data_IF_817925508506
#
_entry.id   IF_817925508506
#
_cell.length_a   1.000
_cell.length_b   1.000
_cell.length_c   1.000
_cell.angle_alpha   90.00
_cell.angle_beta   90.00
_cell.angle_gamma   90.00
#
_symmetry.space_group_name_H-M   'P 1'
#
loop_
_entity.id
_entity.type
_entity.pdbx_description
1 polymer ?
#
# COMPACT_ATOMS: atom_id res chain seq x y z
N UNK A 1 36.21 -34.57 22.69
CA UNK A 1 35.23 -34.91 22.87
C UNK A 1 34.34 -35.66 22.48
N UNK A 2 34.53 -36.85 22.73
CA UNK A 2 33.77 -37.97 22.33
C UNK A 2 32.00 -37.44 22.59
N UNK A 3 30.77 -37.44 21.65
CA UNK A 3 29.71 -37.24 21.85
C UNK A 3 29.18 -38.37 21.51
N UNK A 4 28.60 -39.59 22.90
CA UNK A 4 28.55 -41.05 22.52
C UNK A 4 26.95 -40.52 21.22
N UNK A 5 27.03 -41.97 20.89
CA UNK A 5 25.78 -41.86 19.73
C UNK A 5 24.54 -41.54 20.40
N UNK A 6 24.28 -42.02 21.52
CA UNK A 6 22.84 -42.15 21.88
C UNK A 6 22.38 -40.34 22.55
N UNK A 7 23.29 -39.67 22.78
CA UNK A 7 23.11 -38.53 22.77
C UNK A 7 22.50 -37.27 21.56
N UNK A 8 23.31 -37.62 20.50
CA UNK A 8 22.86 -37.40 19.38
C UNK A 8 21.46 -38.36 18.91
N UNK A 9 21.14 -39.37 19.15
CA UNK A 9 19.58 -39.79 18.94
C UNK A 9 18.58 -38.83 19.71
N UNK A 10 18.79 -38.77 20.86
CA UNK A 10 17.75 -37.77 21.66
C UNK A 10 17.79 -36.65 21.08
N UNK A 11 18.95 -35.28 20.76
CA UNK A 11 18.79 -34.27 20.54
C UNK A 11 18.06 -34.23 18.83
N UNK A 12 18.19 -35.55 18.10
CA UNK A 12 17.41 -35.01 17.16
C UNK A 12 15.69 -35.56 17.38
N UNK A 13 15.39 -36.20 18.06
CA UNK A 13 14.06 -36.73 18.65
C UNK A 13 13.84 -35.88 19.25
N UNK A 14 14.14 -34.44 20.26
CA UNK A 14 13.73 -33.21 20.73
C UNK A 14 13.50 -32.36 19.84
N UNK A 15 14.21 -32.45 18.56
CA UNK A 15 14.25 -31.28 17.38
C UNK A 15 13.22 -31.69 16.84
N UNK A 16 13.04 -32.53 16.46
CA UNK A 16 11.52 -33.35 15.14
C UNK A 16 10.56 -32.99 16.17
N UNK A 17 10.24 -33.28 17.90
CA UNK A 17 9.26 -33.00 18.36
C UNK A 17 8.88 -31.42 18.11
N UNK A 18 10.08 -30.67 18.56
CA UNK A 18 9.67 -29.37 19.00
C UNK A 18 9.33 -28.46 17.53
N UNK A 19 9.82 -28.94 16.27
CA UNK A 19 9.42 -28.49 14.95
C UNK A 19 7.99 -28.96 14.70
N UNK A 20 7.50 -30.63 15.03
CA UNK A 20 6.17 -31.16 14.53
C UNK A 20 5.53 -30.18 16.00
N UNK A 21 5.72 -29.57 16.94
CA UNK A 21 4.64 -28.89 17.98
C UNK A 21 4.32 -27.14 17.05
N UNK A 22 5.69 -26.80 16.83
CA UNK A 22 5.44 -25.37 16.17
C UNK A 22 4.45 -25.66 14.97
N UNK A 23 5.05 -26.41 14.04
CA UNK A 23 4.44 -26.38 12.62
C UNK A 23 2.82 -26.96 12.89
N UNK A 24 2.67 -27.59 13.95
CA UNK A 24 0.99 -27.54 14.70
C UNK A 24 0.35 -26.83 15.37
N UNK A 25 0.90 -25.76 15.92
CA UNK A 25 0.20 -24.35 16.44
C UNK A 25 0.32 -23.65 15.29
N UNK A 26 1.56 -23.56 14.54
CA UNK A 26 1.51 -22.14 13.19
C UNK A 26 0.02 -23.18 12.07
N UNK A 27 -0.53 -24.11 12.02
CA UNK A 27 -1.58 -24.60 11.30
C UNK A 27 -2.80 -24.50 12.21
N UNK A 28 -2.96 -24.17 13.63
CA UNK A 28 -4.36 -24.12 14.03
C UNK A 28 -4.28 -22.49 14.36
N UNK A 29 -3.31 -21.48 13.78
CA UNK A 29 -3.66 -20.20 13.87
C UNK A 29 -4.11 -19.81 12.71
N UNK A 30 -3.68 -20.61 11.36
CA UNK A 30 -4.32 -20.68 9.83
C UNK A 30 -5.72 -20.99 9.46
N UNK A 31 -6.21 -21.42 10.65
CA UNK A 31 -7.59 -22.01 10.45
C UNK A 31 -8.84 -20.92 10.68
N UNK A 32 -8.25 -19.94 11.47
CA UNK A 32 -9.37 -19.04 12.30
C UNK A 32 -9.71 -18.26 11.30
N UNK A 33 -10.81 -18.09 11.19
CA UNK A 33 -11.23 -16.88 10.32
C UNK A 33 -10.87 -15.77 11.13
N UNK A 34 -10.19 -14.62 10.75
CA UNK A 34 -10.62 -13.04 11.25
C UNK A 34 -11.55 -12.50 11.30
N UNK A 35 -12.03 -12.35 12.11
CA UNK A 35 -13.67 -11.31 12.11
C UNK A 35 -12.52 -10.11 11.42
N UNK A 36 -13.59 -9.39 10.17
CA UNK A 36 -12.99 -8.49 9.46
C UNK A 36 -13.54 -7.61 10.06
N UNK A 37 -12.91 -6.23 10.78
CA UNK A 37 -12.95 -5.14 11.47
C UNK A 37 -14.14 -4.61 10.33
N UNK A 38 -15.22 -4.83 10.66
CA UNK A 38 -16.73 -4.11 10.10
C UNK A 38 -16.35 -3.00 9.64
N UNK A 39 -15.95 -2.66 8.56
CA UNK A 39 -15.72 -1.14 7.73
C UNK A 39 -16.49 -0.78 7.96
N UNK A 40 -17.63 0.08 8.76
CA UNK A 40 -18.29 0.84 8.58
C UNK A 40 -18.43 1.68 7.76
N UNK A 41 -18.72 1.61 6.37
CA UNK A 41 -18.54 2.36 5.11
C UNK A 41 -19.85 3.98 5.81
N UNK A 42 -19.18 4.95 6.68
CA UNK A 42 -20.11 5.81 6.67
C UNK A 42 -20.64 6.00 5.51
N UNK A 43 -21.46 6.40 5.51
CA UNK A 43 -22.33 7.29 3.84
C UNK A 43 -21.36 8.66 3.40
N UNK A 44 -21.34 8.64 1.89
CA UNK A 44 -20.25 9.87 2.00
C UNK A 44 -21.31 10.99 2.66
N UNK A 45 -20.76 11.70 3.26
CA UNK A 45 -21.29 13.21 3.74
C UNK A 45 -21.95 13.86 3.15
N UNK A 46 -24.01 14.09 3.30
CA UNK A 46 -24.85 14.56 2.57
C UNK A 46 -24.09 16.14 2.35
N UNK A 47 -24.28 16.43 0.98
CA UNK A 47 -24.08 18.26 1.02
C UNK A 47 -24.41 18.87 1.87
N UNK A 48 -24.28 19.70 2.65
CA UNK A 48 -24.78 20.66 3.42
C UNK A 48 -25.92 20.74 2.17
N UNK A 49 -27.07 20.94 3.38
CA UNK A 49 -28.49 21.20 3.00
C UNK A 49 -27.74 22.84 2.46
N UNK A 50 -27.99 23.15 1.23
CA UNK A 50 -27.90 24.63 0.84
C UNK A 50 -29.32 25.74 1.20
N UNK A 51 -28.61 26.18 2.44
CA UNK A 51 -29.83 27.59 2.40
C UNK A 51 -29.58 27.97 0.95
N UNK A 52 -30.67 28.34 0.42
CA UNK A 52 -31.27 28.52 -0.78
C UNK A 52 -30.76 30.23 -0.32
N UNK A 53 -29.92 30.69 -0.03
CA UNK A 53 -29.52 32.43 -0.47
C UNK A 53 -29.39 32.70 -2.12
N UNK A 54 -30.08 33.26 -2.29
CA UNK A 54 -30.06 34.07 -3.98
C UNK A 54 -28.38 33.87 -4.19
N UNK A 55 -27.74 33.02 -5.09
CA UNK A 55 -26.20 33.64 -5.34
C UNK A 55 -26.05 34.99 -6.06
N UNK A 56 -25.46 35.91 -5.55
CA UNK A 56 -24.62 36.92 -5.87
C UNK A 56 -23.62 35.97 -7.21
N UNK A 57 -24.25 35.74 -8.60
CA UNK A 57 -22.95 35.20 -9.58
C UNK A 57 -21.84 35.75 -9.11
N UNK A 58 -20.62 35.41 -8.30
CA UNK A 58 -19.20 35.53 -8.56
C UNK A 58 -19.09 34.27 -9.35
N UNK A 59 -18.64 35.64 -10.74
CA UNK A 59 -18.13 34.78 -12.25
C UNK A 59 -16.66 34.51 -11.30
N UNK A 60 -16.95 32.63 -11.66
CA UNK A 60 -15.38 32.35 -10.82
C UNK A 60 -14.69 32.30 -12.20
N UNK A 61 -14.09 33.15 -12.69
CA UNK A 61 -12.93 32.70 -13.37
C UNK A 61 -12.02 31.86 -12.77
N UNK A 62 -11.94 30.98 -14.26
CA UNK A 62 -11.43 29.66 -14.11
C UNK A 62 -9.90 30.22 -13.98
N UNK A 63 -9.39 29.52 -12.82
CA UNK A 63 -7.78 29.76 -12.76
C UNK A 63 -7.60 28.76 -13.85
N UNK A 64 -6.66 29.49 -15.37
CA UNK A 64 -5.92 28.62 -16.07
C UNK A 64 -4.70 28.13 -15.26
N UNK A 65 -4.57 26.94 -14.81
CA UNK A 65 -3.56 26.36 -13.88
C UNK A 65 -3.01 25.95 -15.56
N UNK A 66 -1.49 26.35 -15.46
CA UNK A 66 -0.84 25.69 -16.41
C UNK A 66 -0.57 23.86 -15.91
N UNK A 67 -0.48 23.16 -17.03
CA UNK A 67 -0.40 21.79 -16.93
C UNK A 67 1.03 21.59 -16.35
N UNK A 68 1.02 20.81 -15.60
CA UNK A 68 2.07 20.09 -14.58
C UNK A 68 3.28 19.82 -15.59
N UNK A 69 5.02 20.07 -15.79
CA UNK A 69 5.90 19.44 -16.26
C UNK A 69 6.49 18.36 -16.27
N UNK A 70 6.53 17.26 -17.14
CA UNK A 70 7.01 16.11 -16.65
C UNK A 70 8.24 15.97 -15.72
N UNK A 71 8.18 15.48 -14.55
CA UNK A 71 9.87 15.47 -14.51
C UNK A 71 10.75 15.14 -15.18
N UNK A 72 11.84 15.20 -15.10
CA UNK A 72 12.99 14.76 -15.85
C UNK A 72 14.10 14.12 -15.26
N UNK A 73 14.56 13.94 -14.22
CA UNK A 73 15.69 14.01 -13.30
C UNK A 73 14.46 12.47 -12.01
N UNK A 74 15.86 11.94 -11.65
CA UNK A 74 15.79 10.93 -10.41
C UNK A 74 15.06 11.74 -8.75
N UNK A 75 15.77 12.74 -8.70
CA UNK A 75 15.35 13.71 -7.93
C UNK A 75 14.13 14.50 -8.37
N UNK A 76 13.83 15.20 -9.25
CA UNK A 76 12.50 15.68 -9.62
C UNK A 76 10.57 14.51 -9.33
N UNK A 77 11.44 13.30 -10.06
CA UNK A 77 10.49 12.55 -9.32
C UNK A 77 9.81 12.05 -8.04
N UNK A 78 11.44 12.03 -7.06
CA UNK A 78 11.36 12.11 -5.85
C UNK A 78 10.61 13.05 -4.88
N UNK A 79 10.84 14.14 -5.49
CA UNK A 79 10.15 15.47 -5.06
C UNK A 79 8.02 15.65 -5.23
N UNK A 80 8.38 15.37 -6.90
CA UNK A 80 7.03 14.52 -7.36
C UNK A 80 6.03 13.83 -6.70
N UNK A 81 6.76 12.98 -6.13
CA UNK A 81 6.62 11.71 -5.34
C UNK A 81 6.08 11.65 -4.12
N UNK A 82 6.67 12.86 -3.61
CA UNK A 82 6.65 13.39 -1.99
C UNK A 82 5.07 14.04 -2.28
N UNK A 83 5.30 14.94 -3.26
CA UNK A 83 3.34 15.96 -2.81
C UNK A 83 2.94 15.12 -3.04
N UNK A 84 2.74 13.95 -3.74
CA UNK A 84 1.58 12.83 -3.72
C UNK A 84 1.33 12.18 -2.65
N UNK A 85 2.46 11.74 -1.86
CA UNK A 85 2.87 11.60 -0.55
C UNK A 85 2.07 12.13 0.41
N UNK A 86 2.37 13.29 0.55
CA UNK A 86 1.63 14.50 1.36
C UNK A 86 -0.26 14.38 1.19
N UNK A 87 -0.58 14.50 -0.54
CA UNK A 87 -1.84 14.33 -0.73
C UNK A 87 -2.33 13.18 0.27
N UNK A 88 -1.64 11.95 -0.16
CA UNK A 88 -2.27 10.68 0.22
C UNK A 88 -2.28 10.58 1.81
N UNK A 89 -1.48 11.34 2.77
CA UNK A 89 -1.49 11.50 3.89
C UNK A 89 -2.65 12.04 4.53
N UNK A 90 -3.18 12.76 4.05
CA UNK A 90 -3.85 14.41 4.24
C UNK A 90 -5.44 13.09 3.86
N UNK A 91 -6.00 12.96 3.05
CA UNK A 91 -6.96 11.66 2.55
C UNK A 91 -7.18 10.43 2.18
N UNK A 92 -6.06 10.08 2.69
CA UNK A 92 -6.28 8.00 2.75
C UNK A 92 -5.96 7.84 4.16
N UNK A 93 -7.34 7.33 4.75
CA UNK A 93 -6.91 6.55 6.16
C UNK A 93 -7.53 5.15 5.89
N UNK A 94 -6.81 4.66 6.52
CA UNK A 94 -7.10 3.26 6.61
C UNK A 94 -7.15 2.66 7.90
N UNK A 95 -8.01 2.70 9.05
CA UNK A 95 -7.97 2.69 10.71
C UNK A 95 -6.83 3.55 11.45
N UNK A 96 -6.45 3.18 12.35
CA UNK A 96 -5.76 4.32 13.06
C UNK A 96 -4.55 4.90 12.70
N UNK A 97 -4.29 6.13 12.40
CA UNK A 97 -3.53 6.44 11.94
C UNK A 97 -2.10 6.46 11.93
N UNK A 98 -1.26 6.07 10.65
CA UNK A 98 -0.20 5.67 10.41
C UNK A 98 0.81 6.82 10.90
N UNK A 99 2.16 7.01 12.00
CA UNK A 99 2.91 7.85 12.29
C UNK A 99 3.80 7.92 11.18
N UNK A 100 4.42 6.48 10.93
CA UNK A 100 5.65 6.37 10.45
C UNK A 100 5.85 6.90 8.74
N UNK A 101 6.30 7.86 8.09
CA UNK A 101 6.08 8.11 6.58
C UNK A 101 7.13 7.14 5.76
N UNK A 102 6.65 6.54 4.77
CA UNK A 102 7.31 5.40 4.07
C UNK A 102 8.54 6.48 3.38
N UNK A 103 9.38 5.36 3.15
CA UNK A 103 11.07 6.62 2.23
C UNK A 103 10.33 6.11 0.91
N UNK A 104 10.84 7.17 -0.13
CA UNK A 104 10.38 6.75 -1.25
C UNK A 104 12.09 6.39 -2.54
N UNK A 105 11.96 6.26 -3.26
CA UNK A 105 12.70 5.66 -3.80
C UNK A 105 12.13 5.52 -5.57
N UNK A 106 13.31 5.57 -6.68
CA UNK A 106 13.07 5.98 -7.79
C UNK A 106 13.75 5.03 -8.73
N UNK A 107 13.62 4.28 -9.64
CA UNK A 107 14.64 3.62 -10.61
C UNK A 107 13.72 3.98 -12.03
N UNK A 108 14.93 4.20 -13.04
CA UNK A 108 14.46 4.28 -14.36
C UNK A 108 14.47 2.67 -14.96
N UNK A 109 14.83 1.92 -14.26
CA UNK A 109 14.84 0.14 -14.91
C UNK A 109 13.99 -0.55 -13.95
N UNK A 110 12.94 -1.01 -15.10
CA UNK A 110 12.21 -1.91 -14.43
C UNK A 110 12.63 -3.17 -14.27
N UNK A 111 12.38 -4.10 -13.26
CA UNK A 111 12.30 -5.86 -13.09
C UNK A 111 11.32 -6.38 -13.57
N UNK A 112 11.15 -6.54 -14.44
CA UNK A 112 9.88 -7.58 -14.84
C UNK A 112 9.42 -6.92 -15.34
N UNK A 113 7.49 -6.89 -15.01
CA UNK A 113 6.13 -6.03 -15.01
C UNK A 113 6.05 -5.30 -14.36
N UNK A 114 6.92 -5.09 -13.25
CA UNK A 114 6.47 -4.60 -11.93
C UNK A 114 6.81 -2.95 -11.62
N UNK A 115 5.70 -2.22 -11.90
CA UNK A 115 5.60 -0.37 -12.07
C UNK A 115 5.92 -0.01 -10.53
N UNK A 116 5.60 -0.38 -9.76
CA UNK A 116 6.12 -0.26 -7.74
C UNK A 116 5.83 -1.11 -7.43
N UNK A 117 6.45 -1.23 -6.14
CA UNK A 117 6.36 -1.78 -4.95
C UNK A 117 6.70 -1.54 -3.50
N UNK A 118 6.10 -1.98 -2.39
CA UNK A 118 5.65 -1.69 -1.36
C UNK A 118 6.90 -2.44 -0.28
N UNK A 119 7.88 -1.90 0.25
CA UNK A 119 9.15 -3.15 0.88
C UNK A 119 8.40 -2.81 2.40
N UNK A 120 8.09 -3.64 3.05
CA UNK A 120 7.81 -3.83 4.22
C UNK A 120 8.69 -3.36 5.49
N UNK A 121 9.99 -3.91 5.50
CA UNK A 121 11.01 -4.10 6.15
C UNK A 121 11.47 -2.75 6.51
N UNK A 122 11.93 -1.87 5.59
CA UNK A 122 12.70 -0.58 5.39
C UNK A 122 11.40 0.46 5.54
N UNK A 123 10.51 0.37 4.87
CA UNK A 123 9.15 1.16 4.80
C UNK A 123 9.33 2.42 4.04
N UNK A 124 9.86 1.33 2.42
CA UNK A 124 10.06 1.87 1.31
C UNK A 124 8.69 1.64 0.34
N UNK A 125 8.64 2.58 -0.28
CA UNK A 125 7.84 2.91 -1.70
C UNK A 125 8.86 3.22 -2.90
N UNK A 126 8.85 1.56 -3.62
CA UNK A 126 9.78 1.91 -4.87
C UNK A 126 9.25 1.93 -6.24
N UNK A 127 9.82 3.00 -6.68
CA UNK A 127 8.84 3.09 -8.02
C UNK A 127 9.90 2.96 -9.36
N UNK A 128 9.26 2.52 -10.48
CA UNK A 128 9.68 1.95 -11.53
C UNK A 128 9.07 3.41 -12.73
N UNK A 129 10.21 4.09 -13.25
CA UNK A 129 9.11 5.14 -14.10
C UNK A 129 9.98 4.99 -14.99
N UNK A 130 9.11 4.56 -16.25
CA UNK A 130 9.57 3.99 -17.59
C UNK A 130 9.53 5.43 -18.35
N UNK A 131 9.87 5.65 -19.75
CA UNK A 131 9.51 6.74 -20.50
C UNK A 131 8.46 6.67 -20.93
N UNK A 132 7.49 5.29 -21.11
CA UNK A 132 6.08 5.33 -21.19
C UNK A 132 4.84 5.66 -20.38
N UNK A 133 5.42 5.92 -19.34
CA UNK A 133 4.54 6.04 -18.13
C UNK A 133 4.11 7.43 -18.14
N UNK A 134 2.63 7.37 -18.11
CA UNK A 134 1.58 8.68 -17.63
C UNK A 134 2.23 9.03 -16.54
N UNK A 135 2.07 10.65 -16.27
CA UNK A 135 2.33 10.82 -14.85
C UNK A 135 1.17 10.34 -13.92
N UNK A 136 -0.22 10.43 -14.66
CA UNK A 136 -1.38 9.79 -14.04
C UNK A 136 -1.07 8.40 -13.53
N UNK A 137 -0.46 7.49 -14.27
CA UNK A 137 -0.28 5.94 -14.30
C UNK A 137 0.75 6.02 -12.90
N UNK A 138 2.04 6.95 -12.94
CA UNK A 138 2.71 6.62 -11.91
C UNK A 138 1.67 6.97 -10.31
N UNK A 139 1.24 8.02 -10.65
CA UNK A 139 -0.10 8.18 -9.15
C UNK A 139 -0.39 7.18 -8.81
N UNK A 140 -1.58 6.48 -9.91
CA UNK A 140 -2.15 5.64 -9.28
C UNK A 140 -1.25 4.34 -9.16
N UNK A 141 -0.17 4.03 -9.39
CA UNK A 141 0.91 3.17 -8.75
C UNK A 141 1.63 3.73 -7.75
N UNK A 142 1.41 4.94 -7.05
CA UNK A 142 1.97 5.36 -6.14
C UNK A 142 0.88 5.29 -5.21
N UNK A 143 -0.08 5.57 -5.36
CA UNK A 143 -1.46 5.58 -4.13
C UNK A 143 -1.50 3.87 -4.16
N UNK A 144 -1.47 3.02 -5.17
CA UNK A 144 -1.56 1.64 -4.43
C UNK A 144 -0.47 0.87 -3.47
N UNK A 145 0.55 1.49 -3.66
CA UNK A 145 1.50 0.94 -2.88
C UNK A 145 1.90 1.64 -1.58
N UNK A 146 1.18 3.08 -1.56
CA UNK A 146 0.61 3.68 -0.37
C UNK A 146 -0.43 3.10 0.65
N UNK A 147 -1.52 2.18 0.01
CA UNK A 147 -1.99 1.51 0.35
C UNK A 147 -1.33 0.42 1.17
N UNK A 148 -0.77 -0.75 0.92
CA UNK A 148 -0.20 -1.43 1.52
C UNK A 148 0.64 -0.58 2.38
N UNK A 149 1.24 0.40 2.45
CA UNK A 149 1.89 0.63 3.70
C UNK A 149 1.36 1.14 4.99
N UNK A 150 -0.22 1.10 4.45
CA UNK A 150 -1.18 1.43 5.49
C UNK A 150 -1.93 0.34 6.06
N UNK A 151 -1.71 -1.19 4.97
CA UNK A 151 -2.23 -2.37 5.44
C UNK A 151 -1.56 -3.07 6.17
N UNK A 152 0.25 -3.12 5.93
CA UNK A 152 0.71 -4.20 6.23
C UNK A 152 1.82 -3.46 7.30
N UNK A 153 0.70 -3.54 8.59
CA UNK A 153 1.67 -2.64 9.53
C UNK A 153 2.82 -3.10 10.69
N UNK A 154 2.14 -4.65 10.50
CA UNK A 154 3.24 -5.41 11.78
C UNK A 154 4.24 -6.51 10.78
N UNK A 155 4.84 -7.31 11.02
CA UNK A 155 5.23 -9.09 10.47
C UNK A 155 4.19 -9.64 10.33
N UNK A 156 3.35 -9.86 11.15
CA UNK A 156 1.72 -10.95 10.85
C UNK A 156 1.31 -10.29 9.63
N UNK A 157 1.10 -8.58 9.83
CA UNK A 157 0.41 -8.37 8.28
C UNK A 157 0.92 -8.87 7.16
N UNK A 158 2.21 -8.79 7.09
CA UNK A 158 2.85 -8.93 5.65
C UNK A 158 2.98 -10.69 5.84
N UNK A 159 3.30 -11.17 7.26
CA UNK A 159 3.39 -12.73 6.47
C UNK A 159 1.76 -13.54 5.59
N UNK A 160 0.57 -12.45 6.91
CA UNK A 160 -0.51 -12.90 6.36
C UNK A 160 -0.27 -12.32 4.49
N UNK A 161 -0.09 -10.87 4.08
CA UNK A 161 -0.07 -10.85 3.06
C UNK A 161 0.33 -11.60 2.12
N UNK A 162 1.93 -12.04 2.02
CA UNK A 162 2.36 -12.82 1.36
C UNK A 162 1.90 -14.39 0.90
N UNK A 163 1.32 -14.81 2.48
CA UNK A 163 0.58 -16.61 2.29
C UNK A 163 -0.81 -16.41 1.25
N UNK A 164 -1.80 -15.53 1.53
CA UNK A 164 -2.65 -15.05 0.26
C UNK A 164 -2.28 -14.68 -0.81
N UNK A 165 -1.30 -14.30 -1.13
CA UNK A 165 -1.08 -14.04 -2.35
C UNK A 165 -0.14 -15.48 -3.03
N UNK A 166 0.26 -16.34 -2.30
CA UNK A 166 0.71 -17.62 -2.64
C UNK A 166 -0.24 -18.59 -2.92
N UNK A 167 -1.88 -18.54 -1.72
CA UNK A 167 -2.86 -19.02 -1.87
C UNK A 167 -3.74 -18.72 -2.64
N UNK A 168 -4.03 -17.56 -2.96
CA UNK A 168 -5.18 -16.95 -3.99
C UNK A 168 -4.69 -16.31 -5.25
N UNK A 169 -3.15 -16.19 -5.49
CA UNK A 169 -2.82 -15.55 -6.53
C UNK A 169 -3.12 -14.03 -6.58
N UNK A 170 -2.02 -13.16 -6.73
CA UNK A 170 -2.11 -11.88 -6.81
C UNK A 170 -3.36 -11.04 -6.85
N UNK A 171 -3.87 -11.75 -8.08
CA UNK A 171 -5.25 -10.78 -8.27
C UNK A 171 -6.30 -11.19 -7.59
N UNK A 172 -6.38 -12.19 -6.88
CA UNK A 172 -7.33 -12.70 -5.62
C UNK A 172 -6.99 -12.52 -4.39
N UNK A 173 -5.95 -11.31 -4.26
CA UNK A 173 -5.48 -11.16 -2.91
C UNK A 173 -6.44 -10.10 -2.05
N UNK A 174 -7.03 -10.17 -1.04
CA UNK A 174 -8.10 -9.33 -0.74
C UNK A 174 -7.04 -7.77 -0.39
N UNK A 175 -5.74 -7.42 -0.43
CA UNK A 175 -5.19 -6.68 -0.16
C UNK A 175 -4.79 -5.87 -0.71
N UNK A 176 -4.44 -7.11 -2.53
CA UNK A 176 -4.49 -5.97 -3.46
C UNK A 176 -5.81 -5.77 -4.53
N UNK A 177 -6.56 -5.90 -4.40
CA UNK A 177 -8.06 -5.67 -4.13
C UNK A 177 -8.66 -4.72 -3.83
N UNK A 178 -8.22 -4.40 -2.70
CA UNK A 178 -8.39 -2.99 -1.83
C UNK A 178 -7.68 -1.74 -2.34
N UNK A 179 -6.18 -2.44 -2.59
CA UNK A 179 -5.37 -1.16 -3.25
C UNK A 179 -5.83 -0.68 -4.81
N UNK A 180 -5.80 -1.59 -5.79
CA UNK A 180 -6.57 -1.34 -6.83
C UNK A 180 -7.67 -0.25 -6.64
N UNK A 181 -8.50 -0.91 -5.87
CA UNK A 181 -10.11 0.08 -5.68
C UNK A 181 -9.74 1.54 -5.16
N UNK A 182 -9.15 1.37 -4.10
CA UNK A 182 -8.99 2.17 -3.92
C UNK A 182 -8.14 3.27 -4.53
N UNK A 183 -6.75 2.73 -4.91
CA UNK A 183 -5.96 3.49 -6.06
C UNK A 183 -6.67 4.22 -7.49
N UNK A 184 -8.04 3.47 -7.54
CA UNK A 184 -8.76 4.04 -8.96
C UNK A 184 -9.70 5.14 -7.93
N UNK A 185 -10.23 4.75 -6.68
CA UNK A 185 -11.15 6.29 -6.44
C UNK A 185 -10.85 7.14 -6.25
N UNK A 186 -9.32 6.94 -5.52
CA UNK A 186 -8.52 8.62 -5.14
C UNK A 186 -7.91 8.98 -6.74
N UNK A 187 -7.75 8.45 -7.56
CA UNK A 187 -6.51 8.84 -8.70
C UNK A 187 -7.13 10.33 -9.61
N UNK A 188 -8.37 10.52 -9.57
CA UNK A 188 -8.47 11.85 -10.16
C UNK A 188 -8.60 12.93 -9.17
N UNK A 189 -8.96 12.77 -8.29
CA UNK A 189 -8.50 14.05 -7.01
C UNK A 189 -7.26 14.28 -6.87
N UNK A 190 -6.49 13.63 -6.33
CA UNK A 190 -4.96 13.49 -6.49
C UNK A 190 -4.62 13.94 -7.57
N UNK A 191 -4.92 13.85 -8.73
CA UNK A 191 -4.28 14.36 -10.46
C UNK A 191 -5.02 16.10 -10.32
N UNK A 192 -5.83 15.92 -10.08
CA UNK A 192 -6.75 17.74 -10.08
C UNK A 192 -5.37 18.24 -8.41
N UNK A 193 -5.49 17.64 -7.93
CA UNK A 193 -4.27 18.91 -7.11
C UNK A 193 -3.11 18.71 -7.39
N UNK A 194 -2.73 17.67 -8.04
CA UNK A 194 -1.25 18.21 -8.57
C UNK A 194 -1.29 18.79 -10.10
N UNK A 195 -2.36 19.08 -10.64
CA UNK A 195 -2.79 19.81 -11.85
C UNK A 195 -1.67 18.65 -12.95
N UNK A 196 -2.27 17.61 -13.33
CA UNK A 196 -1.58 16.22 -14.08
C UNK A 196 -2.91 15.64 -14.48
#
# INVERSE_FOLDING_TARGET
MNIETGDLVFYVYEFVVICGLVFRIYLEFEDKPYPRPEVEILPPPRPPESIVTSPEIVEVVPIQRTPRKHPVSKKDYIDFFKEVLEWCQQNIKLGKDRKIKPRIDVSFSQKGNVLGYYQYNIKKIMMYVLKNNTLRGNVQTFIHEYVHHLQIRSAKDNVRYNTLTRRKGYIDNDYEREARDLSSFYLNECCDYLNI
#
